data_IF_038361313188
#
_entry.id   IF_038361313188
#
_cell.length_a   1.000
_cell.length_b   1.000
_cell.length_c   1.000
_cell.angle_alpha   90.00
_cell.angle_beta   90.00
_cell.angle_gamma   90.00
#
_symmetry.space_group_name_H-M   'P 1'
#
loop_
_entity.id
_entity.type
_entity.pdbx_description
1 polymer ?
#
# COMPACT_ATOMS: atom_id res chain seq x y z
N UNK A 1 -11.21 -1.94 -10.32
CA UNK A 1 -12.03 -0.78 -10.81
C UNK A 1 -12.03 0.36 -9.89
N UNK A 2 -11.68 1.60 -10.41
CA UNK A 2 -12.13 2.99 -10.36
C UNK A 2 -12.22 3.43 -11.27
N UNK A 3 -13.77 3.61 -11.73
CA UNK A 3 -14.58 4.78 -12.82
C UNK A 3 -14.62 6.06 -12.66
N UNK A 4 -13.80 7.11 -12.26
CA UNK A 4 -13.83 8.21 -11.80
C UNK A 4 -12.55 9.03 -11.60
N UNK A 5 -11.46 8.47 -11.45
CA UNK A 5 -10.38 9.29 -10.98
C UNK A 5 -10.53 10.33 -9.59
N UNK A 6 -9.32 10.90 -8.84
CA UNK A 6 -9.04 11.54 -7.92
C UNK A 6 -10.45 12.39 -7.91
N UNK A 7 -10.38 13.44 -8.81
CA UNK A 7 -11.86 14.57 -8.73
C UNK A 7 -12.80 13.40 -8.29
N UNK A 8 -13.44 12.80 -8.70
CA UNK A 8 -14.44 11.55 -8.41
C UNK A 8 -14.62 11.50 -7.00
N UNK A 9 -13.23 10.84 -6.01
CA UNK A 9 -13.16 10.13 -5.05
C UNK A 9 -13.46 11.59 -4.21
N UNK A 10 -13.08 12.95 -4.28
CA UNK A 10 -12.80 13.98 -3.73
C UNK A 10 -14.27 14.76 -3.53
N UNK A 11 -15.16 14.37 -4.39
CA UNK A 11 -16.76 15.28 -4.76
C UNK A 11 -17.55 15.42 -3.39
N UNK A 12 -17.48 14.55 -2.87
CA UNK A 12 -18.45 14.50 -0.95
C UNK A 12 -17.10 14.90 -0.02
N UNK A 13 -16.09 15.65 -0.50
CA UNK A 13 -15.50 15.92 0.17
C UNK A 13 -15.69 17.21 0.95
N UNK A 14 -16.29 17.26 2.37
CA UNK A 14 -16.87 18.69 2.82
C UNK A 14 -15.54 19.29 3.48
N UNK A 15 -14.08 18.97 3.45
CA UNK A 15 -12.99 19.53 4.05
C UNK A 15 -13.10 19.73 5.59
N UNK A 16 -13.68 18.51 6.17
CA UNK A 16 -14.20 19.18 7.97
C UNK A 16 -13.35 18.64 8.88
N UNK A 17 -12.12 18.05 8.03
CA UNK A 17 -10.97 17.53 8.94
C UNK A 17 -10.79 16.91 9.96
N UNK A 18 -11.95 15.89 9.96
CA UNK A 18 -12.19 15.01 11.46
C UNK A 18 -11.50 13.58 10.71
N UNK A 19 -10.99 13.59 9.75
CA UNK A 19 -10.02 12.66 9.31
C UNK A 19 -8.56 12.93 9.67
N UNK A 20 -8.10 14.23 10.10
CA UNK A 20 -6.68 14.88 10.39
C UNK A 20 -6.51 14.40 11.32
N UNK A 21 -7.69 14.82 12.56
CA UNK A 21 -7.54 14.57 13.67
C UNK A 21 -7.83 13.77 14.24
N UNK A 22 -8.21 12.62 13.30
CA UNK A 22 -7.40 10.92 14.03
C UNK A 22 -6.54 10.11 13.49
N UNK A 23 -5.55 11.03 12.81
CA UNK A 23 -4.34 10.66 11.72
C UNK A 23 -3.15 10.42 12.87
N UNK A 24 -3.01 9.27 13.08
CA UNK A 24 -1.38 9.13 14.02
C UNK A 24 -0.32 9.98 13.37
N UNK A 25 -0.44 9.97 12.47
CA UNK A 25 1.05 10.42 11.44
C UNK A 25 0.54 12.48 12.08
N UNK A 26 0.08 12.60 11.78
CA UNK A 26 0.12 14.21 12.18
C UNK A 26 0.25 14.40 13.37
N UNK A 27 -0.77 13.71 14.31
CA UNK A 27 -0.21 13.62 15.69
C UNK A 27 1.24 13.49 16.54
N UNK A 28 1.85 13.08 15.41
CA UNK A 28 3.67 12.90 15.57
C UNK A 28 4.21 13.86 14.79
N UNK A 29 3.41 15.13 14.60
CA UNK A 29 3.95 16.36 13.58
C UNK A 29 4.11 15.52 12.20
N UNK A 30 4.18 14.81 11.21
CA UNK A 30 4.37 14.47 10.10
C UNK A 30 3.13 14.52 9.69
N UNK A 31 3.27 15.07 8.18
CA UNK A 31 1.68 15.16 7.31
C UNK A 31 1.73 14.07 5.93
N UNK A 32 0.49 13.76 6.25
CA UNK A 32 -0.11 12.34 5.48
C UNK A 32 -0.89 12.49 4.51
N UNK A 33 -1.97 11.92 3.81
CA UNK A 33 -2.85 12.08 2.91
C UNK A 33 -4.13 13.09 3.68
N UNK A 34 -4.30 12.95 4.82
CA UNK A 34 -4.88 13.35 6.01
C UNK A 34 -4.51 15.12 5.49
N UNK A 35 -3.30 15.72 5.39
CA UNK A 35 -3.17 16.52 4.96
C UNK A 35 -3.36 17.66 3.70
N UNK A 36 -3.29 16.84 3.23
CA UNK A 36 -3.82 16.95 1.09
C UNK A 36 -5.08 16.79 1.11
N UNK A 37 -5.98 16.38 1.82
CA UNK A 37 -7.55 16.24 2.04
C UNK A 37 -7.94 17.95 2.85
N UNK A 38 -7.43 18.26 3.67
CA UNK A 38 -7.40 19.84 4.04
C UNK A 38 -6.36 20.77 3.75
N UNK A 39 -6.17 20.86 2.21
CA UNK A 39 -5.50 21.73 1.05
C UNK A 39 -4.22 22.16 1.17
N UNK A 40 -3.53 21.50 2.31
CA UNK A 40 -1.89 21.06 2.24
C UNK A 40 -1.30 20.79 1.54
N UNK A 41 -0.13 21.25 0.42
CA UNK A 41 0.79 20.79 -0.52
C UNK A 41 2.05 20.18 0.08
N UNK A 42 2.23 20.21 0.91
CA UNK A 42 3.09 19.59 1.69
C UNK A 42 2.83 18.58 2.54
N UNK A 43 2.78 17.61 2.02
CA UNK A 43 2.78 15.64 2.35
C UNK A 43 3.16 14.88 1.81
N UNK A 44 3.05 13.85 2.02
CA UNK A 44 3.11 12.68 1.64
C UNK A 44 2.17 11.34 1.92
N UNK A 45 2.17 10.64 0.74
CA UNK A 45 0.88 9.45 0.63
C UNK A 45 1.58 8.43 1.10
N UNK A 46 3.12 8.37 0.76
CA UNK A 46 3.50 7.29 1.27
C UNK A 46 3.98 7.50 2.70
N UNK A 47 3.45 8.49 3.91
CA UNK A 47 3.41 8.69 5.06
C UNK A 47 2.44 7.84 5.36
N UNK A 48 1.44 7.65 5.11
CA UNK A 48 0.05 6.89 5.74
C UNK A 48 0.22 5.57 6.19
N UNK A 49 -0.32 5.28 7.12
CA UNK A 49 0.03 3.65 7.80
C UNK A 49 -0.56 2.69 7.13
N UNK A 50 -2.34 3.63 6.47
CA UNK A 50 -3.26 2.26 6.08
C UNK A 50 -3.98 2.23 7.43
N UNK A 51 -3.82 2.84 8.83
CA UNK A 51 -4.66 2.25 9.68
C UNK A 51 -6.76 2.02 9.35
N UNK A 52 -6.86 2.88 8.93
CA UNK A 52 -8.09 2.87 8.28
C UNK A 52 -9.34 3.95 9.16
N UNK A 53 -8.26 4.22 10.25
CA UNK A 53 -8.96 5.74 11.00
C UNK A 53 -9.62 6.49 10.67
N UNK A 54 -9.25 7.20 9.64
CA UNK A 54 -9.95 8.31 9.17
C UNK A 54 -10.98 7.90 7.91
N UNK A 55 -11.18 6.85 7.30
CA UNK A 55 -12.39 5.99 6.85
C UNK A 55 -13.49 6.17 8.07
N UNK A 56 -13.20 5.39 8.91
CA UNK A 56 -14.17 5.25 10.05
C UNK A 56 -14.89 6.20 10.70
N UNK A 57 -13.94 7.69 10.66
CA UNK A 57 -14.87 8.84 11.05
C UNK A 57 -15.08 9.76 10.23
N UNK A 58 -15.20 9.36 8.59
CA UNK A 58 -15.37 10.11 7.82
C UNK A 58 -16.81 10.31 7.18
N UNK A 59 -17.40 11.20 7.82
CA UNK A 59 -18.95 11.55 7.75
C UNK A 59 -19.79 11.25 6.31
N UNK A 60 -18.74 11.58 5.39
CA UNK A 60 -19.38 11.48 3.61
C UNK A 60 -19.58 10.45 3.32
N UNK A 61 -18.08 9.24 3.89
CA UNK A 61 -17.85 7.88 3.61
C UNK A 61 -16.88 8.44 2.38
N UNK A 62 -16.34 9.32 2.69
CA UNK A 62 -15.30 9.17 1.48
C UNK A 62 -14.30 8.01 1.00
N UNK A 63 -13.69 7.66 0.16
CA UNK A 63 -12.89 6.43 0.01
C UNK A 63 -11.41 7.46 0.16
N UNK A 64 -11.43 7.61 1.38
CA UNK A 64 -9.97 7.96 1.86
C UNK A 64 -8.32 7.28 1.06
N UNK A 65 -8.89 5.49 1.38
CA UNK A 65 -7.55 4.65 1.01
C UNK A 65 -7.58 4.84 -0.41
N UNK A 66 -8.60 4.74 -1.30
CA UNK A 66 -8.39 4.74 -2.60
C UNK A 66 -7.73 6.16 -3.03
N UNK A 67 -8.51 7.20 -2.43
CA UNK A 67 -7.92 8.66 -2.63
C UNK A 67 -5.79 8.54 -2.04
N UNK A 68 -5.57 7.91 -1.29
CA UNK A 68 -4.04 7.88 -0.72
C UNK A 68 -3.80 6.84 -1.88
N UNK A 69 -4.41 5.84 -2.51
CA UNK A 69 -3.89 5.29 -3.51
C UNK A 69 -3.68 6.11 -4.59
N UNK A 70 -3.92 6.96 -5.18
CA UNK A 70 -4.42 7.38 -6.63
C UNK A 70 -2.76 8.44 -6.02
N UNK A 71 -3.15 9.05 -5.10
CA UNK A 71 -2.12 9.89 -4.89
C UNK A 71 -0.66 8.83 -4.59
N UNK A 72 -0.41 7.96 -4.45
CA UNK A 72 0.87 7.10 -4.22
C UNK A 72 1.54 6.77 -6.10
N UNK A 73 0.36 6.90 -6.72
CA UNK A 73 0.78 6.74 -7.86
C UNK A 73 1.99 7.72 -8.65
N UNK A 74 1.75 8.83 -8.04
CA UNK A 74 1.93 10.01 -8.40
C UNK A 74 3.36 10.36 -7.76
N UNK A 75 3.39 9.87 -6.89
CA UNK A 75 4.67 10.12 -6.08
C UNK A 75 5.80 8.95 -5.85
N UNK A 76 7.09 9.09 -6.29
CA UNK A 76 8.22 7.87 -6.00
C UNK A 76 8.16 7.31 -5.16
N UNK A 77 8.11 6.03 -5.20
CA UNK A 77 8.01 5.23 -3.66
C UNK A 77 9.08 5.84 -3.05
N UNK A 78 9.23 4.81 -1.70
CA UNK A 78 10.35 5.17 -0.57
C UNK A 78 11.20 3.52 -1.24
N UNK A 79 12.48 3.81 -1.01
CA UNK A 79 13.28 2.79 -1.93
C UNK A 79 13.42 1.43 -1.34
N UNK A 80 12.54 1.17 0.09
CA UNK A 80 12.11 0.03 0.59
C UNK A 80 11.61 -0.76 -0.12
N UNK A 81 9.98 -0.20 -0.76
CA UNK A 81 9.21 -0.49 -1.44
C UNK A 81 9.42 -1.14 -2.52
N UNK A 82 10.40 0.21 -3.23
CA UNK A 82 10.81 -0.74 -4.56
C UNK A 82 11.54 -1.89 -4.79
N UNK A 83 12.69 -2.07 -3.47
CA UNK A 83 13.51 -3.65 -3.27
C UNK A 83 12.55 -4.33 -2.97
N UNK A 84 11.21 -4.19 -2.18
CA UNK A 84 10.53 -5.31 -1.71
C UNK A 84 9.73 -5.80 -3.02
N UNK A 85 9.15 -4.92 -3.79
CA UNK A 85 8.68 -5.54 -5.21
C UNK A 85 9.57 -5.90 -6.34
N UNK A 86 10.89 -5.64 -6.08
CA UNK A 86 12.23 -6.00 -6.90
C UNK A 86 12.32 -7.70 -6.48
N UNK A 87 11.66 -8.10 -5.18
CA UNK A 87 12.09 -9.30 -4.12
C UNK A 87 10.64 -10.26 -4.53
N UNK A 88 9.62 -9.69 -4.64
CA UNK A 88 8.13 -10.33 -5.27
C UNK A 88 8.67 -10.84 -6.63
N UNK A 89 8.98 -9.62 -7.52
CA UNK A 89 9.34 -10.57 -8.98
C UNK A 89 9.92 -11.41 -9.43
N UNK A 90 11.08 -11.81 -8.02
CA UNK A 90 12.57 -12.62 -8.47
C UNK A 90 12.50 -13.67 -7.59
N UNK A 91 11.53 -14.01 -6.72
CA UNK A 91 11.41 -15.10 -5.49
C UNK A 91 9.88 -15.48 -5.24
N UNK A 92 8.78 -14.56 -5.67
CA UNK A 92 7.64 -14.86 -4.64
C UNK A 92 7.64 -13.92 -3.22
N UNK A 93 8.71 -13.38 -2.92
CA UNK A 93 8.47 -12.98 -2.10
C UNK A 93 9.20 -11.54 -1.27
N UNK A 94 8.31 -10.97 -0.67
CA UNK A 94 9.13 -9.53 -0.39
C UNK A 94 10.38 -9.36 0.41
N UNK A 95 10.16 -10.14 1.43
CA UNK A 95 11.38 -10.51 2.20
C UNK A 95 11.96 -11.68 2.22
N UNK A 96 13.35 -11.40 1.21
CA UNK A 96 13.88 -12.79 0.88
C UNK A 96 14.02 -13.82 2.50
N UNK A 97 14.10 -14.96 1.92
CA UNK A 97 14.86 -15.91 3.02
C UNK A 97 15.82 -16.24 2.63
N UNK A 98 16.61 -15.86 3.23
CA UNK A 98 18.20 -15.98 3.31
C UNK A 98 18.39 -17.43 3.96
N UNK A 99 19.75 -18.20 3.70
CA UNK A 99 20.56 -18.96 4.69
C UNK A 99 20.88 -19.14 5.91
N UNK A 100 20.62 -17.39 6.34
CA UNK A 100 20.74 -17.11 7.60
C UNK A 100 19.33 -17.17 8.29
N UNK A 101 18.53 -17.10 7.93
CA UNK A 101 16.71 -17.12 8.09
C UNK A 101 16.89 -18.55 8.31
N UNK A 102 17.34 -19.53 7.35
CA UNK A 102 16.60 -20.72 7.12
C UNK A 102 17.75 -21.65 8.75
N UNK A 103 19.11 -21.14 8.47
CA UNK A 103 19.52 -21.60 9.85
C UNK A 103 18.89 -21.61 11.22
N UNK A 104 18.25 -20.23 11.37
CA UNK A 104 17.23 -19.66 12.19
C UNK A 104 16.22 -20.64 12.89
N UNK A 105 15.73 -21.37 11.38
CA UNK A 105 14.39 -22.16 11.89
C UNK A 105 15.15 -23.55 11.50
N UNK A 106 16.09 -23.64 11.34
CA UNK A 106 16.72 -24.83 11.75
C UNK A 106 16.92 -25.15 13.40
N UNK A 107 17.76 -24.12 13.69
CA UNK A 107 17.97 -23.81 15.60
C UNK A 107 16.39 -23.98 16.09
N UNK A 108 15.18 -23.71 15.37
CA UNK A 108 13.77 -23.92 16.23
C UNK A 108 13.19 -25.16 16.19
N UNK A 109 13.80 -25.91 15.03
CA UNK A 109 13.02 -27.12 14.56
C UNK A 109 12.12 -26.86 13.34
N UNK A 110 12.56 -26.18 12.76
CA UNK A 110 11.73 -25.69 11.34
C UNK A 110 12.22 -26.00 10.23
N UNK A 111 11.62 -26.45 9.36
CA UNK A 111 11.64 -27.22 7.90
C UNK A 111 12.28 -25.79 6.94
N UNK A 112 13.43 -25.42 6.42
CA UNK A 112 13.95 -24.64 6.13
C UNK A 112 12.49 -24.48 4.74
N UNK A 113 12.47 -23.04 4.07
CA UNK A 113 12.08 -22.67 2.83
C UNK A 113 12.98 -22.55 1.73
N UNK A 114 12.67 -23.53 0.78
CA UNK A 114 13.29 -23.40 -0.38
C UNK A 114 12.08 -22.43 -1.15
N UNK A 115 12.83 -21.06 -1.89
CA UNK A 115 12.12 -19.80 -2.85
C UNK A 115 11.65 -20.33 -3.85
N UNK A 116 10.62 -20.06 -4.42
CA UNK A 116 10.24 -20.48 -5.51
C UNK A 116 11.05 -19.97 -7.08
N UNK A 117 11.30 -20.76 -7.65
CA UNK A 117 12.37 -20.28 -8.72
C UNK A 117 11.97 -19.30 -9.63
N UNK A 118 12.92 -17.73 -9.89
CA UNK A 118 12.22 -16.86 -10.53
C UNK A 118 11.57 -17.24 -12.28
N UNK A 119 11.63 -17.84 -12.71
CA UNK A 119 11.15 -18.41 -13.76
C UNK A 119 9.75 -18.89 -13.31
N UNK A 120 9.10 -19.73 -12.48
CA UNK A 120 7.79 -19.96 -12.09
C UNK A 120 7.38 -18.74 -11.49
N UNK A 121 7.91 -18.01 -10.84
CA UNK A 121 7.49 -16.39 -10.55
C UNK A 121 6.93 -15.45 -11.54
N UNK A 122 7.87 -15.31 -12.62
CA UNK A 122 7.41 -14.57 -13.81
C UNK A 122 6.58 -15.22 -14.85
N UNK A 123 6.20 -16.68 -15.06
CA UNK A 123 5.25 -16.73 -15.37
C UNK A 123 3.75 -17.30 -14.67
N UNK A 124 3.81 -16.95 -13.90
CA UNK A 124 2.40 -16.54 -12.83
C UNK A 124 1.88 -15.05 -13.15
N UNK A 125 2.90 -14.29 -12.81
CA UNK A 125 2.59 -13.07 -13.01
C UNK A 125 2.60 -12.28 -14.27
N UNK A 126 3.19 -12.55 -15.13
CA UNK A 126 3.13 -12.05 -16.43
C UNK A 126 1.30 -13.08 -17.38
N UNK A 127 1.13 -13.85 -16.95
CA UNK A 127 -0.37 -14.21 -17.66
C UNK A 127 -0.99 -13.50 -17.80
N UNK A 128 -1.85 -13.72 -18.79
CA UNK A 128 -3.44 -12.53 -19.34
C UNK A 128 -3.86 -12.73 -17.89
N UNK A 129 -4.25 -12.03 -17.36
CA UNK A 129 -5.69 -12.52 -16.45
C UNK A 129 -6.86 -12.71 -16.99
N UNK A 130 -7.41 -14.29 -17.29
CA UNK A 130 -8.41 -14.67 -18.19
C UNK A 130 -9.24 -13.51 -17.14
N UNK A 131 -10.29 -12.82 -18.18
CA UNK A 131 -11.25 -12.15 -17.78
C UNK A 131 -12.37 -13.09 -17.38
N UNK A 132 -12.66 -12.93 -16.10
CA UNK A 132 -13.81 -13.38 -15.54
C UNK A 132 -15.40 -13.01 -16.04
N UNK A 133 -15.35 -14.22 -16.73
CA UNK A 133 -16.27 -14.05 -17.77
C UNK A 133 -17.74 -14.13 -16.51
N UNK A 134 -18.33 -12.24 -16.11
CA UNK A 134 -19.22 -12.55 -15.21
C UNK A 134 -20.29 -13.61 -15.57
N UNK A 135 -21.02 -14.26 -14.60
CA UNK A 135 -22.10 -14.98 -14.46
C UNK A 135 -22.93 -14.10 -13.22
#
# INVERSE_FOLDING_TARGET
>A
MSVGGLKALLEDCTQCGLCREVCIVERLGAQSITSFLCGNSDYSSWLCSSCLRCQEVCPQDVDIHAIMMEKRREEEPPAGYRGNMANVLRSGYALVIDDGVNEMRRVHGLEAVELVPGEWVEALLTQPREQEKGA
#
